data_IF_602940709643
#
_entry.id   IF_602940709643
#
_cell.length_a   1.000
_cell.length_b   1.000
_cell.length_c   1.000
_cell.angle_alpha   90.00
_cell.angle_beta   90.00
_cell.angle_gamma   90.00
#
_symmetry.space_group_name_H-M   'P 1'
#
loop_
_entity.id
_entity.type
_entity.pdbx_description
1 polymer ?
#
# COMPACT_ATOMS: atom_id res chain seq x y z
N UNK A 1 9.64 35.08 -4.44
CA UNK A 1 9.41 34.24 -4.58
C UNK A 1 7.97 33.70 -5.50
N UNK A 2 7.95 33.19 -6.43
CA UNK A 2 7.00 33.09 -7.30
C UNK A 2 5.60 32.01 -6.43
N UNK A 3 5.07 32.68 -6.31
CA UNK A 3 3.61 31.77 -5.92
C UNK A 3 3.39 30.59 -6.85
N UNK A 4 3.85 29.23 -6.02
CA UNK A 4 3.14 28.25 -6.74
C UNK A 4 1.52 28.05 -6.61
N UNK A 5 0.88 27.43 -7.72
CA UNK A 5 -0.35 27.42 -7.79
C UNK A 5 -1.42 26.90 -6.61
N UNK A 6 -1.39 27.47 -5.72
CA UNK A 6 -1.74 27.10 -4.09
C UNK A 6 -3.04 27.45 -4.48
N UNK A 7 -3.80 26.67 -3.93
CA UNK A 7 -5.46 27.18 -4.28
C UNK A 7 -5.62 28.75 -2.95
N UNK A 8 -6.07 29.71 -3.63
CA UNK A 8 -6.45 31.06 -3.33
C UNK A 8 -7.28 31.02 -2.19
N UNK A 9 -7.85 29.70 -1.61
CA UNK A 9 -8.32 29.83 -0.48
C UNK A 9 -8.13 28.14 0.14
N UNK A 10 -7.59 28.21 0.83
CA UNK A 10 -6.77 26.73 1.20
C UNK A 10 -8.02 26.28 2.46
N UNK A 11 -9.30 26.76 2.71
CA UNK A 11 -10.13 25.95 3.67
C UNK A 11 -10.97 25.83 2.29
N UNK A 12 -12.15 24.49 2.70
CA UNK A 12 -13.43 24.39 1.49
C UNK A 12 -14.22 24.10 2.52
N UNK A 13 -15.42 24.57 2.47
CA UNK A 13 -16.61 24.01 3.42
C UNK A 13 -17.45 23.83 2.61
N UNK A 14 -17.32 22.27 3.03
CA UNK A 14 -18.16 21.47 1.96
C UNK A 14 -19.73 21.17 2.72
N UNK A 15 -20.73 21.80 2.33
CA UNK A 15 -22.02 21.18 2.92
C UNK A 15 -22.63 19.46 2.75
N UNK A 16 -22.87 18.67 3.56
CA UNK A 16 -23.58 17.32 3.04
C UNK A 16 -24.96 17.22 3.59
N UNK A 17 -26.24 17.57 3.17
CA UNK A 17 -27.32 16.85 3.71
C UNK A 17 -27.59 15.52 3.60
N UNK A 18 -27.59 14.86 5.11
CA UNK A 18 -27.76 13.41 4.53
C UNK A 18 -29.57 12.95 4.57
N UNK A 19 -29.99 12.11 3.44
CA UNK A 19 -30.99 11.75 3.35
C UNK A 19 -31.88 10.69 4.69
N UNK A 20 -32.57 10.25 4.46
CA UNK A 20 -33.49 9.07 5.03
C UNK A 20 -32.76 8.01 4.39
N UNK A 21 -32.69 7.70 3.11
CA UNK A 21 -31.95 6.51 2.75
C UNK A 21 -29.75 6.39 2.78
N UNK A 22 -30.03 7.25 3.21
CA UNK A 22 -28.32 7.38 3.58
C UNK A 22 -27.88 6.72 5.29
N UNK A 23 -29.17 6.86 5.92
CA UNK A 23 -29.53 6.79 7.03
C UNK A 23 -29.68 5.25 6.99
N UNK A 24 -30.27 4.67 6.22
CA UNK A 24 -30.60 3.16 6.18
C UNK A 24 -29.99 2.82 5.58
N UNK A 25 -28.73 3.08 4.83
CA UNK A 25 -27.53 2.41 4.03
C UNK A 25 -26.79 2.54 5.21
N UNK A 26 -26.32 3.35 6.26
CA UNK A 26 -25.77 3.37 7.07
C UNK A 26 -25.78 2.00 8.39
N UNK A 27 -27.29 2.26 8.50
CA UNK A 27 -27.68 1.25 9.61
C UNK A 27 -27.75 -0.18 9.10
N UNK A 28 -27.60 -0.28 7.86
CA UNK A 28 -27.75 -1.89 7.06
C UNK A 28 -25.94 -2.24 7.31
N UNK A 29 -25.73 -1.45 6.59
CA UNK A 29 -23.53 -1.56 6.66
C UNK A 29 -23.54 -2.07 8.33
N UNK A 30 -23.48 -1.16 8.87
CA UNK A 30 -23.35 -1.97 11.07
C UNK A 30 -23.91 -2.77 11.36
N UNK A 31 -25.23 -3.58 11.01
CA UNK A 31 -25.70 -4.42 11.10
C UNK A 31 -25.02 -5.49 10.83
N UNK A 32 -24.63 -5.74 9.31
CA UNK A 32 -23.54 -6.32 8.55
C UNK A 32 -22.75 -6.53 9.21
N UNK A 33 -22.06 -5.13 9.38
CA UNK A 33 -20.33 -5.28 10.19
C UNK A 33 -20.25 -6.20 11.86
N UNK A 34 -21.52 -5.98 12.38
CA UNK A 34 -21.94 -6.91 13.83
C UNK A 34 -21.66 -8.04 13.52
N UNK A 35 -22.58 -8.85 12.47
CA UNK A 35 -22.89 -10.33 11.81
C UNK A 35 -21.79 -11.08 11.60
N UNK A 36 -20.46 -9.83 10.85
CA UNK A 36 -19.56 -10.36 10.03
C UNK A 36 -18.54 -10.41 11.19
N UNK A 37 -18.57 -9.69 12.31
CA UNK A 37 -17.73 -9.63 13.92
C UNK A 37 -18.26 -11.05 14.96
N UNK A 38 -19.30 -11.26 15.08
CA UNK A 38 -20.11 -12.30 15.71
C UNK A 38 -19.42 -13.55 15.04
N UNK A 39 -19.22 -13.66 13.48
CA UNK A 39 -18.82 -15.17 12.63
C UNK A 39 -17.74 -15.47 13.25
N UNK A 40 -16.70 -14.04 13.14
CA UNK A 40 -15.09 -14.73 13.07
C UNK A 40 -15.06 -14.15 14.73
N UNK A 41 -16.10 -14.04 15.61
CA UNK A 41 -15.57 -14.46 17.41
C UNK A 41 -15.05 -15.94 16.92
N UNK A 42 -16.10 -16.44 16.28
CA UNK A 42 -16.38 -18.17 16.33
C UNK A 42 -15.44 -18.96 14.99
N UNK A 43 -14.66 -18.04 14.80
CA UNK A 43 -14.04 -18.64 13.90
C UNK A 43 -12.45 -18.82 14.29
N UNK A 44 -11.52 -20.17 13.98
CA UNK A 44 -10.19 -20.08 14.44
C UNK A 44 -8.76 -18.84 13.66
N UNK A 45 -7.95 -18.46 14.30
CA UNK A 45 -7.30 -17.33 13.66
C UNK A 45 -6.80 -17.58 12.77
N UNK A 46 -6.65 -19.02 12.04
CA UNK A 46 -6.23 -19.07 10.79
C UNK A 46 -7.58 -18.99 9.71
N UNK A 47 -8.31 -19.08 10.15
CA UNK A 47 -9.69 -19.07 9.15
C UNK A 47 -9.94 -17.68 8.95
N UNK A 48 -9.73 -16.21 10.10
CA UNK A 48 -9.93 -15.13 9.76
C UNK A 48 -9.74 -14.49 8.15
N UNK A 49 -11.07 -13.94 7.75
CA UNK A 49 -10.66 -13.21 6.86
C UNK A 49 -9.69 -12.15 6.60
N UNK A 50 -8.57 -11.82 5.63
CA UNK A 50 -7.71 -11.58 5.94
C UNK A 50 -8.00 -10.02 4.94
N UNK A 51 -7.22 -8.72 5.52
CA UNK A 51 -7.69 -7.26 5.16
C UNK A 51 -7.35 -7.28 3.76
N UNK A 52 -8.21 -6.85 2.79
CA UNK A 52 -8.38 -6.23 1.10
C UNK A 52 -6.93 -5.72 1.38
N UNK A 53 -6.66 -5.80 -0.24
CA UNK A 53 -5.33 -4.97 -0.82
C UNK A 53 -6.39 -3.31 -0.51
N UNK A 54 -6.47 -3.27 -0.53
CA UNK A 54 -6.95 -1.48 -0.03
C UNK A 54 -7.01 -0.93 1.13
N UNK A 55 -7.49 -1.79 2.12
CA UNK A 55 -7.50 -2.30 3.29
C UNK A 55 -5.94 -2.00 4.23
N UNK A 56 -5.04 -2.71 3.14
CA UNK A 56 -3.99 -2.48 3.79
C UNK A 56 -3.18 -2.01 3.35
N UNK A 57 -3.39 -0.73 2.47
CA UNK A 57 -3.14 0.06 1.78
C UNK A 57 -2.11 -0.15 0.74
N UNK A 58 -2.51 -1.03 -0.12
CA UNK A 58 -1.30 -2.27 -0.85
C UNK A 58 -1.04 -1.39 -2.18
N UNK A 59 0.47 -1.08 -2.20
CA UNK A 59 1.27 -0.82 -3.29
C UNK A 59 1.67 -1.63 -4.35
N UNK A 60 1.48 -1.86 -5.31
CA UNK A 60 2.14 -2.44 -6.43
C UNK A 60 3.43 -2.82 -6.54
N UNK A 61 4.19 -3.52 -6.98
CA UNK A 61 5.58 -3.90 -7.14
C UNK A 61 5.93 -2.31 -8.32
N UNK A 62 6.64 -1.97 -8.62
CA UNK A 62 7.55 -1.23 -9.25
C UNK A 62 8.73 -1.65 -9.98
N UNK A 63 9.15 -1.41 -11.19
CA UNK A 63 9.96 -1.24 -11.59
C UNK A 63 10.70 -0.14 -12.20
N UNK A 64 12.04 0.25 -11.30
CA UNK A 64 12.81 1.28 -11.48
C UNK A 64 14.10 0.99 -12.41
N UNK A 65 13.98 2.06 -13.24
CA UNK A 65 15.34 2.23 -14.76
C UNK A 65 16.07 3.16 -13.63
N UNK A 66 17.30 2.55 -13.53
CA UNK A 66 18.12 3.28 -12.40
C UNK A 66 19.32 3.22 -13.10
N UNK A 67 20.21 5.08 -13.14
CA UNK A 67 21.24 5.12 -14.13
C UNK A 67 22.53 5.13 -12.73
N UNK A 68 23.63 4.32 -13.45
CA UNK A 68 25.27 4.28 -12.89
C UNK A 68 25.58 5.65 -12.38
N UNK A 69 25.09 5.52 -10.69
CA UNK A 69 25.49 6.66 -9.96
C UNK A 69 24.60 8.11 -9.70
N UNK A 70 23.67 7.40 -10.03
CA UNK A 70 22.41 8.42 -9.59
C UNK A 70 21.49 7.58 -8.41
N UNK A 71 21.43 8.12 -7.30
CA UNK A 71 20.76 7.52 -6.16
C UNK A 71 18.96 7.39 -6.71
N UNK A 72 18.22 8.51 -7.48
CA UNK A 72 17.12 8.15 -7.75
C UNK A 72 16.93 7.60 -8.90
N UNK A 73 16.01 6.66 -10.06
CA UNK A 73 14.91 6.52 -10.78
C UNK A 73 15.12 7.32 -11.58
N UNK A 74 15.47 6.93 -12.92
CA UNK A 74 15.15 7.53 -14.20
C UNK A 74 13.48 8.10 -14.57
N UNK A 75 13.44 6.24 -14.37
CA UNK A 75 11.95 6.25 -14.76
C UNK A 75 11.09 5.07 -14.12
N UNK A 76 10.14 4.81 -13.87
CA UNK A 76 9.14 4.18 -12.78
C UNK A 76 8.46 3.38 -14.29
N UNK A 77 8.11 2.19 -13.81
CA UNK A 77 7.18 1.28 -14.44
C UNK A 77 6.19 0.03 -13.76
N UNK A 78 5.15 0.33 -14.10
CA UNK A 78 4.20 -1.00 -13.48
C UNK A 78 4.45 -2.26 -13.84
N UNK A 79 4.66 -2.69 -14.78
CA UNK A 79 5.26 -3.68 -15.51
C UNK A 79 6.85 -3.88 -15.37
N UNK A 80 7.38 -5.27 -15.16
CA UNK A 80 8.59 -5.56 -15.78
C UNK A 80 9.18 -5.08 -17.23
N UNK A 81 7.77 -5.74 -18.37
CA UNK A 81 8.04 -5.52 -19.56
C UNK A 81 8.41 -4.16 -20.50
N UNK A 82 7.70 -3.02 -19.72
CA UNK A 82 6.87 -1.62 -20.20
C UNK A 82 8.91 -1.35 -19.88
N UNK A 83 9.69 -1.55 -18.60
CA UNK A 83 11.03 -1.35 -18.28
C UNK A 83 12.11 -2.00 -19.20
N UNK A 84 11.77 -2.96 -19.66
CA UNK A 84 12.61 -3.50 -20.16
C UNK A 84 12.47 -3.01 -21.22
N UNK A 85 11.55 -2.76 -22.42
CA UNK A 85 11.03 -1.90 -23.38
C UNK A 85 12.28 -0.97 -23.61
N UNK A 86 11.72 0.16 -22.93
CA UNK A 86 12.46 1.36 -22.40
C UNK A 86 13.63 1.55 -22.47
N UNK A 87 14.58 0.29 -21.19
CA UNK A 87 15.83 0.13 -20.99
C UNK A 87 16.14 -0.14 -22.20
N UNK A 88 16.18 -0.96 -23.37
CA UNK A 88 16.58 -1.46 -24.37
C UNK A 88 17.27 0.02 -25.74
N UNK A 89 16.17 0.81 -25.23
CA UNK A 89 16.33 2.52 -25.67
C UNK A 89 17.80 3.30 -25.07
N UNK A 90 17.87 3.00 -23.92
CA UNK A 90 18.91 3.54 -23.27
C UNK A 90 20.94 3.00 -23.35
N UNK A 91 20.89 3.56 -22.81
CA UNK A 91 22.91 3.34 -22.54
C UNK A 91 22.60 2.05 -21.90
N UNK A 92 24.02 1.21 -21.75
CA UNK A 92 24.78 -0.11 -20.79
C UNK A 92 24.58 0.77 -19.69
N UNK A 93 25.11 1.73 -19.16
CA UNK A 93 24.87 2.62 -18.28
C UNK A 93 23.66 2.30 -17.25
N UNK A 94 22.48 1.94 -17.65
CA UNK A 94 21.10 2.06 -16.79
C UNK A 94 20.89 0.53 -16.56
N UNK A 95 19.89 0.29 -15.55
CA UNK A 95 19.73 -0.92 -14.85
C UNK A 95 18.15 -1.09 -14.76
N UNK A 96 17.62 -2.35 -14.29
CA UNK A 96 16.28 -2.30 -14.01
C UNK A 96 16.43 -2.88 -12.51
N UNK A 97 15.89 -2.48 -11.66
CA UNK A 97 15.58 -2.67 -10.08
C UNK A 97 13.99 -2.48 -10.03
N UNK A 98 13.90 -4.13 -9.61
CA UNK A 98 12.44 -4.39 -8.98
C UNK A 98 12.50 -3.55 -7.78
N UNK A 99 11.35 -3.21 -7.29
CA UNK A 99 10.77 -2.44 -6.26
C UNK A 99 9.83 -3.02 -5.34
N UNK A 100 9.98 -4.31 -4.69
CA UNK A 100 8.74 -5.05 -3.96
C UNK A 100 7.85 -3.86 -3.80
N UNK A 101 6.59 -4.49 -3.45
CA UNK A 101 4.94 -3.57 -3.67
C UNK A 101 5.57 -3.81 -1.99
N UNK A 102 4.36 -2.98 -1.13
CA UNK A 102 4.22 -2.99 0.14
C UNK A 102 2.79 -3.05 0.67
N UNK A 103 2.71 -3.60 1.84
CA UNK A 103 1.12 -3.58 2.67
C UNK A 103 1.39 -1.54 3.73
N UNK A 104 1.29 -0.78 3.11
CA UNK A 104 1.64 0.19 4.19
C UNK A 104 1.59 0.52 5.37
N UNK A 105 0.14 -0.11 5.48
CA UNK A 105 -1.01 -0.07 6.77
C UNK A 105 -0.22 -1.50 7.96
N UNK A 106 -0.18 -2.70 7.10
CA UNK A 106 0.61 -3.24 8.14
C UNK A 106 1.72 -3.14 8.44
N UNK A 107 2.67 -3.16 7.84
CA UNK A 107 3.98 -3.10 8.47
C UNK A 107 4.23 -1.29 9.40
N UNK A 108 3.37 0.22 9.12
CA UNK A 108 3.47 0.75 10.16
C UNK A 108 2.44 1.27 10.75
N UNK A 109 1.36 0.93 10.44
CA UNK A 109 0.29 1.54 11.50
C UNK A 109 -0.90 0.37 11.76
N UNK A 110 -0.76 -1.01 11.87
CA UNK A 110 -1.52 -1.89 12.52
C UNK A 110 -1.12 -2.62 13.79
N UNK A 111 -1.92 -2.27 14.45
CA UNK A 111 -1.89 -2.20 15.83
C UNK A 111 -1.67 -3.95 16.27
N UNK A 112 -1.92 -4.62 15.47
CA UNK A 112 -2.33 -6.12 15.60
C UNK A 112 -1.46 -6.79 14.59
N UNK A 113 -0.65 -6.88 14.00
CA UNK A 113 0.08 -6.86 12.67
C UNK A 113 0.69 -8.48 13.30
N UNK A 114 1.32 -8.30 14.41
CA UNK A 114 2.41 -9.56 15.33
C UNK A 114 1.38 -10.43 15.49
N UNK A 115 0.07 -10.71 15.37
CA UNK A 115 -0.79 -11.51 15.59
C UNK A 115 -1.47 -12.17 14.09
N UNK A 116 -1.02 -11.38 13.44
CA UNK A 116 -2.17 -11.37 12.05
C UNK A 116 -1.45 -12.65 11.11
N UNK A 117 -1.68 -13.27 11.29
CA UNK A 117 -1.20 -15.09 9.86
C UNK A 117 -0.92 -14.26 8.64
N UNK A 118 -1.85 -13.62 8.18
CA UNK A 118 -1.27 -13.04 6.75
C UNK A 118 -0.06 -11.91 6.85
N UNK A 119 0.39 -11.19 7.63
CA UNK A 119 1.58 -10.22 7.88
C UNK A 119 2.41 -11.30 8.43
N UNK A 120 2.39 -12.36 9.61
CA UNK A 120 3.14 -13.53 9.64
C UNK A 120 3.71 -14.29 8.79
N UNK A 121 2.95 -14.67 7.63
CA UNK A 121 3.47 -15.50 6.74
C UNK A 121 4.31 -15.00 5.51
N UNK A 122 3.76 -13.40 5.21
CA UNK A 122 4.51 -12.17 4.33
C UNK A 122 6.07 -12.48 5.31
N UNK A 123 6.16 -11.91 6.52
CA UNK A 123 7.47 -11.81 6.98
C UNK A 123 8.33 -12.96 7.73
N UNK A 124 7.29 -14.19 7.59
CA UNK A 124 8.27 -15.57 7.63
C UNK A 124 9.64 -16.01 7.23
N UNK A 125 9.54 -15.71 5.55
CA UNK A 125 10.58 -15.68 4.06
C UNK A 125 11.38 -14.60 4.72
N UNK A 126 11.59 -13.98 5.70
CA UNK A 126 12.61 -13.02 5.74
C UNK A 126 13.69 -13.45 6.74
N UNK A 127 13.28 -14.27 7.31
CA UNK A 127 13.93 -14.73 8.94
C UNK A 127 15.49 -15.46 8.40
N UNK A 128 15.54 -16.16 7.05
CA UNK A 128 16.40 -17.35 6.45
C UNK A 128 17.02 -16.18 5.94
N UNK A 129 17.37 -15.08 5.33
CA UNK A 129 17.98 -14.20 4.79
C UNK A 129 18.00 -12.95 5.09
N UNK A 130 19.27 -12.50 6.00
CA UNK A 130 19.52 -11.28 6.41
C UNK A 130 19.21 -10.38 5.96
N UNK A 131 18.07 -9.66 6.43
CA UNK A 131 17.47 -8.36 5.81
C UNK A 131 18.41 -6.76 6.65
N UNK A 132 19.81 -6.42 6.46
CA UNK A 132 20.18 -5.38 6.80
C UNK A 132 19.48 -4.29 6.32
N UNK A 133 18.68 -4.04 7.42
CA UNK A 133 18.19 -2.32 7.16
C UNK A 133 19.11 -1.50 7.50
N UNK A 134 20.45 -0.90 6.63
CA UNK A 134 21.09 0.15 7.19
C UNK A 134 20.62 1.14 7.27
N UNK A 135 20.26 1.48 8.44
CA UNK A 135 20.25 3.26 8.75
C UNK A 135 21.06 3.73 8.54
N UNK A 136 21.16 5.00 7.43
CA UNK A 136 21.64 5.77 7.06
C UNK A 136 21.86 6.90 8.13
N UNK A 137 22.42 7.08 8.96
CA UNK A 137 22.70 8.54 9.60
C UNK A 137 23.11 9.64 8.22
#
# INVERSE_FOLDING_TARGET
LQGGNYPQHPVYRIGWDFTDDDFKEIEEWIKQRFEELSDCEQMDDADLPNCTPTERWHKDDTYAIMKKGRKSAVKLFKTEGDANFDNLMLDDKHSIVKREGADNRCDNYCNVNKWCPYYRSKHAECSDNQCDTETAE
#
